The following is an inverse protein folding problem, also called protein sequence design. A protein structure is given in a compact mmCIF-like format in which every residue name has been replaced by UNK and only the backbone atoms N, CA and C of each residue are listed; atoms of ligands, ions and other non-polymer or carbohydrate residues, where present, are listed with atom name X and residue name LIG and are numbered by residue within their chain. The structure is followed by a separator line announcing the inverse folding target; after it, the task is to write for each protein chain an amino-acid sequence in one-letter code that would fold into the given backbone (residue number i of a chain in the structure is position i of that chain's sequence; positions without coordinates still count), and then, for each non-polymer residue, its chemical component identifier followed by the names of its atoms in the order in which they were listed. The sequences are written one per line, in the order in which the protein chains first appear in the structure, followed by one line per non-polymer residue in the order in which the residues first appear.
data_IF_671460228566
#
_entry.id   IF_671460228566
#
_cell.length_a   1.000
_cell.length_b   1.000
_cell.length_c   1.000
_cell.angle_alpha   90.00
_cell.angle_beta   90.00
_cell.angle_gamma   90.00
#
_symmetry.space_group_name_H-M   'P 1'
#
loop_
_entity.id
_entity.type
_entity.pdbx_description
1 polymer ?
2 water ?
#
# COMPACT_ATOMS: atom_id res chain seq x y z
N UNK A 1 23.21 -14.43 9.37
CA UNK A 1 22.48 -15.74 9.31
C UNK A 1 21.61 -15.99 10.56
N UNK A 2 21.12 -14.91 11.16
CA UNK A 2 20.25 -15.04 12.32
C UNK A 2 18.86 -15.54 11.87
N UNK A 3 18.09 -16.11 12.81
CA UNK A 3 16.71 -16.57 12.52
C UNK A 3 15.90 -15.40 11.99
N UNK A 4 16.03 -14.27 12.69
CA UNK A 4 15.36 -13.03 12.30
C UNK A 4 15.71 -12.62 10.88
N UNK A 5 17.00 -12.55 10.55
CA UNK A 5 17.37 -12.03 9.26
C UNK A 5 17.04 -13.02 8.15
N UNK A 6 17.01 -14.27 8.48
CA UNK A 6 16.48 -15.24 7.54
C UNK A 6 14.98 -15.10 7.33
N UNK A 7 14.24 -14.84 8.43
CA UNK A 7 12.79 -14.54 8.37
C UNK A 7 12.51 -13.33 7.48
N UNK A 8 13.28 -12.27 7.74
CA UNK A 8 13.15 -11.06 7.00
C UNK A 8 13.43 -11.29 5.53
N UNK A 9 14.54 -11.97 5.22
CA UNK A 9 14.82 -12.23 3.84
C UNK A 9 13.74 -13.10 3.21
N UNK A 10 13.20 -14.05 3.96
CA UNK A 10 12.11 -14.91 3.49
C UNK A 10 10.81 -14.06 3.20
N UNK A 11 10.51 -13.10 4.09
CA UNK A 11 9.34 -12.23 3.86
C UNK A 11 9.46 -11.44 2.64
N UNK A 12 10.60 -10.77 2.47
CA UNK A 12 10.83 -9.95 1.36
C UNK A 12 10.75 -10.75 0.07
N UNK A 13 11.33 -11.93 0.11
CA UNK A 13 11.21 -12.84 -1.01
C UNK A 13 9.75 -13.22 -1.34
N UNK A 14 8.88 -13.41 -0.34
CA UNK A 14 7.44 -13.66 -0.59
C UNK A 14 6.71 -12.46 -1.22
N UNK A 15 7.03 -11.26 -0.78
CA UNK A 15 6.48 -10.06 -1.38
C UNK A 15 6.96 -9.84 -2.80
N UNK A 16 8.28 -10.02 -2.98
CA UNK A 16 8.98 -9.78 -4.26
C UNK A 16 8.36 -10.64 -5.31
N UNK A 17 8.10 -11.89 -4.93
CA UNK A 17 7.37 -12.85 -5.72
C UNK A 17 5.94 -12.52 -6.03
N UNK A 18 5.14 -12.23 -5.00
CA UNK A 18 3.72 -11.93 -5.22
C UNK A 18 3.53 -10.75 -6.16
N UNK A 19 4.48 -9.82 -6.12
CA UNK A 19 4.44 -8.62 -6.93
C UNK A 19 4.94 -8.88 -8.33
N UNK A 20 5.25 -10.12 -8.63
CA UNK A 20 5.57 -10.53 -9.97
C UNK A 20 4.33 -11.08 -10.67
N UNK A 21 3.17 -11.14 -10.01
CA UNK A 21 1.90 -11.47 -10.69
C UNK A 21 0.78 -10.45 -10.40
N UNK A 22 0.94 -9.68 -9.33
CA UNK A 22 -0.02 -8.65 -9.04
C UNK A 22 0.74 -7.45 -8.51
N UNK A 23 0.65 -6.29 -9.17
CA UNK A 23 1.31 -5.09 -8.68
C UNK A 23 0.76 -4.53 -7.33
N UNK A 24 -0.46 -4.90 -6.96
CA UNK A 24 -1.06 -4.50 -5.71
C UNK A 24 -1.47 -5.74 -4.97
N UNK A 25 -0.97 -5.90 -3.77
CA UNK A 25 -1.29 -7.05 -2.89
C UNK A 25 -2.64 -6.86 -2.17
N UNK A 26 -3.61 -7.70 -2.51
CA UNK A 26 -4.94 -7.67 -1.89
C UNK A 26 -4.90 -8.38 -0.55
N UNK A 27 -5.10 -7.65 0.53
CA UNK A 27 -4.89 -8.18 1.87
C UNK A 27 -6.20 -8.33 2.66
N UNK A 28 -6.28 -9.43 3.41
CA UNK A 28 -7.20 -9.48 4.53
C UNK A 28 -6.46 -9.12 5.81
N UNK A 29 -7.12 -9.27 6.95
CA UNK A 29 -6.49 -8.95 8.21
C UNK A 29 -5.21 -9.73 8.48
N UNK A 30 -5.25 -11.01 8.24
CA UNK A 30 -4.10 -11.86 8.51
C UNK A 30 -2.91 -11.43 7.70
N UNK A 31 -3.12 -11.13 6.41
CA UNK A 31 -2.04 -10.71 5.54
C UNK A 31 -1.51 -9.35 5.90
N UNK A 32 -2.43 -8.44 6.22
CA UNK A 32 -2.05 -7.11 6.66
C UNK A 32 -1.13 -7.23 7.91
N UNK A 33 -1.55 -8.05 8.85
CA UNK A 33 -0.71 -8.19 10.07
C UNK A 33 0.62 -8.78 9.80
N UNK A 34 0.67 -9.83 8.98
CA UNK A 34 1.92 -10.52 8.68
C UNK A 34 2.92 -9.68 7.99
N UNK A 35 2.49 -8.93 6.98
CA UNK A 35 3.41 -8.18 6.14
C UNK A 35 3.54 -6.71 6.40
N UNK A 36 2.67 -6.16 7.22
CA UNK A 36 2.69 -4.77 7.55
C UNK A 36 2.94 -4.50 9.02
N UNK A 37 2.24 -5.21 9.89
CA UNK A 37 2.36 -4.98 11.35
C UNK A 37 3.50 -5.70 11.99
N UNK A 38 3.76 -6.92 11.55
CA UNK A 38 4.68 -7.81 12.27
C UNK A 38 6.13 -7.44 11.93
N UNK A 39 6.98 -7.42 12.97
CA UNK A 39 8.41 -7.27 12.76
C UNK A 39 9.04 -8.62 12.38
N UNK A 40 10.19 -8.59 11.68
CA UNK A 40 10.88 -7.39 11.26
C UNK A 40 10.47 -7.00 9.84
N UNK A 41 10.78 -5.79 9.46
CA UNK A 41 10.60 -5.31 8.08
C UNK A 41 11.74 -4.38 7.74
N UNK A 42 12.13 -4.36 6.50
CA UNK A 42 13.09 -3.37 6.02
C UNK A 42 12.60 -2.63 4.76
N UNK A 43 11.28 -2.67 4.57
CA UNK A 43 10.65 -2.17 3.34
C UNK A 43 9.49 -1.25 3.83
N UNK A 44 9.17 -0.26 2.98
CA UNK A 44 7.98 0.57 3.15
C UNK A 44 6.80 -0.13 2.46
N UNK A 45 5.61 0.04 3.04
CA UNK A 45 4.38 -0.45 2.43
C UNK A 45 3.43 0.72 2.23
N UNK A 46 2.90 0.81 1.03
CA UNK A 46 1.78 1.72 0.74
C UNK A 46 0.49 0.89 0.79
N UNK A 47 -0.52 1.40 1.48
CA UNK A 47 -1.84 0.67 1.56
C UNK A 47 -2.95 1.61 1.12
N UNK A 48 -3.78 1.16 0.19
CA UNK A 48 -5.05 1.83 -0.06
C UNK A 48 -6.17 1.06 0.70
N UNK A 49 -6.82 1.76 1.64
CA UNK A 49 -7.97 1.23 2.34
C UNK A 49 -9.17 1.67 1.51
N UNK A 50 -10.03 0.71 1.15
CA UNK A 50 -11.07 0.98 0.16
C UNK A 50 -12.34 0.20 0.49
N UNK A 51 -13.34 0.41 -0.31
CA UNK A 51 -14.65 -0.35 -0.21
C UNK A 51 -15.16 -0.42 -1.59
N UNK A 52 -14.77 -1.49 -2.28
CA UNK A 52 -15.05 -1.61 -3.70
C UNK A 52 -16.27 -2.54 -3.96
N UNK A 53 -16.73 -3.30 -2.96
CA UNK A 53 -17.93 -4.15 -3.18
C UNK A 53 -19.09 -3.28 -3.59
N UNK A 54 -19.89 -3.77 -4.57
CA UNK A 54 -21.02 -2.99 -5.06
C UNK A 54 -22.00 -2.53 -3.98
N UNK A 55 -22.24 -3.37 -2.98
CA UNK A 55 -23.17 -2.99 -1.93
C UNK A 55 -22.74 -1.78 -1.12
N UNK A 56 -21.45 -1.38 -1.20
CA UNK A 56 -20.98 -0.18 -0.51
C UNK A 56 -21.13 1.11 -1.26
N UNK A 57 -21.36 1.03 -2.56
CA UNK A 57 -21.58 2.21 -3.40
C UNK A 57 -20.64 3.40 -3.14
N UNK A 58 -19.31 3.13 -3.11
CA UNK A 58 -18.31 4.15 -2.81
C UNK A 58 -17.71 4.64 -4.11
N UNK A 59 -18.24 5.70 -4.64
CA UNK A 59 -17.78 6.14 -5.96
C UNK A 59 -16.35 6.66 -5.93
N UNK A 60 -16.02 7.35 -4.88
CA UNK A 60 -14.65 7.91 -4.74
C UNK A 60 -13.68 6.72 -4.68
N UNK A 61 -14.06 5.67 -4.01
CA UNK A 61 -13.22 4.44 -3.94
C UNK A 61 -12.91 3.90 -5.29
N UNK A 62 -13.94 3.83 -6.14
CA UNK A 62 -13.74 3.39 -7.47
C UNK A 62 -12.84 4.26 -8.30
N UNK A 63 -13.01 5.56 -8.23
CA UNK A 63 -12.17 6.47 -8.98
C UNK A 63 -10.68 6.46 -8.52
N UNK A 64 -10.52 6.42 -7.22
CA UNK A 64 -9.18 6.42 -6.61
C UNK A 64 -8.47 5.10 -6.93
N UNK A 65 -9.21 4.00 -6.96
CA UNK A 65 -8.63 2.72 -7.35
C UNK A 65 -7.99 2.75 -8.73
N UNK A 66 -8.62 3.44 -9.67
CA UNK A 66 -8.07 3.49 -11.02
C UNK A 66 -6.70 4.20 -11.02
N UNK A 67 -6.57 5.31 -10.29
CA UNK A 67 -5.32 6.00 -10.17
C UNK A 67 -4.28 5.20 -9.38
N UNK A 68 -4.70 4.46 -8.36
CA UNK A 68 -3.77 3.59 -7.61
C UNK A 68 -3.21 2.51 -8.49
N UNK A 69 -4.03 1.94 -9.36
CA UNK A 69 -3.60 0.92 -10.29
C UNK A 69 -2.58 1.48 -11.27
N UNK A 70 -2.87 2.66 -11.80
CA UNK A 70 -1.95 3.35 -12.71
C UNK A 70 -0.55 3.56 -12.04
N UNK A 71 -0.56 3.97 -10.78
CA UNK A 71 0.62 4.20 -10.03
C UNK A 71 1.39 2.92 -9.74
N UNK A 72 0.71 1.86 -9.30
CA UNK A 72 1.42 0.64 -8.91
C UNK A 72 1.99 -0.05 -10.15
N UNK A 73 1.25 0.07 -11.21
CA UNK A 73 1.72 -0.51 -12.46
C UNK A 73 2.90 0.26 -13.07
N UNK A 74 2.92 1.58 -12.97
CA UNK A 74 4.08 2.36 -13.29
C UNK A 74 5.28 1.89 -12.50
N UNK A 75 5.15 1.62 -11.20
CA UNK A 75 6.24 1.18 -10.35
C UNK A 75 6.73 -0.21 -10.76
N UNK A 76 5.80 -1.11 -11.04
CA UNK A 76 6.11 -2.52 -11.38
C UNK A 76 6.88 -2.61 -12.73
N UNK A 77 6.51 -1.77 -13.68
CA UNK A 77 7.22 -1.59 -14.96
C UNK A 77 8.70 -1.20 -14.82
N UNK A 78 9.04 -0.44 -13.80
CA UNK A 78 10.38 0.12 -13.75
C UNK A 78 11.19 0.01 -12.45
N UNK A 79 10.88 -0.94 -11.58
CA UNK A 79 11.54 -1.04 -10.27
C UNK A 79 12.48 -2.24 -10.25
N UNK A 80 12.39 -3.04 -9.17
CA UNK A 80 13.29 -4.19 -8.94
C UNK A 80 14.77 -3.79 -8.90
N UNK A 81 15.04 -2.48 -8.93
CA UNK A 81 16.21 -1.89 -8.28
C UNK A 81 15.90 -1.80 -6.80
N UNK A 82 14.61 -1.99 -6.50
CA UNK A 82 14.10 -1.91 -5.17
C UNK A 82 13.14 -3.03 -4.79
N UNK A 83 13.49 -3.70 -3.71
CA UNK A 83 12.60 -4.53 -2.92
C UNK A 83 12.30 -3.81 -1.60
N UNK A 84 12.25 -2.48 -1.66
CA UNK A 84 12.13 -1.68 -0.47
C UNK A 84 10.75 -0.98 -0.41
N UNK A 85 10.00 -1.10 -1.46
CA UNK A 85 8.64 -0.47 -1.53
C UNK A 85 7.68 -1.44 -2.15
N UNK A 86 6.54 -1.64 -1.52
CA UNK A 86 5.46 -2.45 -2.02
C UNK A 86 4.11 -1.79 -1.87
N UNK A 87 3.17 -2.17 -2.73
CA UNK A 87 1.81 -1.65 -2.75
C UNK A 87 0.81 -2.70 -2.39
N UNK A 88 -0.15 -2.33 -1.57
CA UNK A 88 -1.20 -3.23 -1.10
C UNK A 88 -2.55 -2.50 -0.98
N UNK A 89 -3.63 -3.25 -0.84
CA UNK A 89 -4.95 -2.71 -0.57
C UNK A 89 -5.65 -3.55 0.48
N UNK A 90 -6.47 -2.94 1.27
CA UNK A 90 -7.34 -3.59 2.21
C UNK A 90 -8.73 -3.07 1.91
N UNK A 91 -9.59 -3.99 1.46
CA UNK A 91 -11.02 -3.71 1.23
C UNK A 91 -11.82 -3.94 2.52
N UNK A 92 -12.71 -3.01 2.82
CA UNK A 92 -13.50 -3.01 4.03
C UNK A 92 -14.15 -4.37 4.34
N UNK A 93 -14.60 -5.01 3.28
CA UNK A 93 -15.36 -6.28 3.43
C UNK A 93 -14.45 -7.46 3.48
N UNK A 94 -13.15 -7.25 3.33
CA UNK A 94 -12.18 -8.33 3.43
C UNK A 94 -11.29 -8.12 4.65
N UNK A 95 -11.24 -6.90 5.17
CA UNK A 95 -10.38 -6.56 6.33
C UNK A 95 -11.08 -5.66 7.34
N UNK A 96 -12.31 -6.02 7.68
CA UNK A 96 -13.11 -5.15 8.56
C UNK A 96 -12.44 -4.96 9.90
N UNK A 97 -11.79 -5.99 10.41
CA UNK A 97 -11.04 -5.87 11.64
C UNK A 97 -9.88 -4.88 11.56
N UNK A 98 -9.27 -4.72 10.37
CA UNK A 98 -8.20 -3.75 10.19
C UNK A 98 -8.73 -2.31 10.24
N UNK A 99 -9.85 -2.07 9.55
CA UNK A 99 -10.53 -0.78 9.63
C UNK A 99 -10.90 -0.40 11.10
N UNK A 100 -11.41 -1.37 11.82
CA UNK A 100 -11.72 -1.14 13.24
C UNK A 100 -10.50 -0.78 14.05
N UNK A 101 -9.42 -1.54 13.90
CA UNK A 101 -8.19 -1.22 14.54
C UNK A 101 -7.64 0.15 14.26
N UNK A 102 -7.83 0.62 13.02
CA UNK A 102 -7.33 1.90 12.62
C UNK A 102 -8.39 2.98 12.87
N UNK A 103 -9.53 2.61 13.45
CA UNK A 103 -10.62 3.56 13.70
C UNK A 103 -11.09 4.29 12.43
N UNK A 104 -11.17 3.52 11.34
CA UNK A 104 -11.65 4.02 10.04
C UNK A 104 -13.09 3.78 9.86
N UNK A 105 -13.83 4.88 9.67
CA UNK A 105 -15.26 4.83 9.48
C UNK A 105 -15.64 5.35 8.11
N UNK A 106 -14.69 5.41 7.20
CA UNK A 106 -14.94 5.87 5.86
C UNK A 106 -13.80 5.33 4.96
N UNK A 107 -13.92 5.61 3.68
CA UNK A 107 -12.99 5.18 2.67
C UNK A 107 -13.13 6.10 1.47
N UNK A 108 -12.08 6.20 0.65
CA UNK A 108 -10.74 5.50 0.74
C UNK A 108 -9.73 6.34 1.51
N UNK A 109 -8.67 5.67 1.99
CA UNK A 109 -7.57 6.30 2.71
C UNK A 109 -6.31 5.67 2.13
N UNK A 110 -5.25 6.47 1.91
CA UNK A 110 -3.97 5.94 1.53
C UNK A 110 -2.98 6.21 2.70
N UNK A 111 -2.25 5.18 3.06
CA UNK A 111 -1.26 5.30 4.15
C UNK A 111 0.07 4.71 3.75
N UNK A 112 1.15 5.18 4.38
CA UNK A 112 2.48 4.63 4.28
C UNK A 112 2.82 4.05 5.63
N UNK A 113 3.22 2.80 5.65
CA UNK A 113 3.70 2.12 6.85
C UNK A 113 5.21 1.95 6.73
N UNK A 114 5.95 2.76 7.53
CA UNK A 114 7.41 2.65 7.44
C UNK A 114 7.92 1.30 8.04
N UNK A 115 9.13 0.91 7.71
CA UNK A 115 9.68 -0.35 8.16
C UNK A 115 9.84 -0.47 9.66
N UNK A 116 10.04 0.65 10.32
CA UNK A 116 10.11 0.67 11.79
C UNK A 116 9.22 1.74 12.30
N UNK A 117 8.65 1.48 13.44
CA UNK A 117 7.78 2.42 14.10
C UNK A 117 6.40 2.43 13.51
N UNK A 118 5.63 3.40 13.93
CA UNK A 118 4.25 3.53 13.45
C UNK A 118 4.19 4.62 12.35
N UNK A 119 3.08 4.64 11.60
CA UNK A 119 2.95 5.76 10.68
C UNK A 119 2.95 7.09 11.42
N UNK A 120 3.58 8.09 10.81
CA UNK A 120 3.56 9.43 11.29
C UNK A 120 2.34 10.18 10.73
N UNK A 121 2.11 11.38 11.20
CA UNK A 121 1.00 12.21 10.68
C UNK A 121 1.00 12.33 9.15
N UNK A 122 2.17 12.61 8.60
CA UNK A 122 2.29 12.81 7.18
C UNK A 122 2.17 11.50 6.42
N UNK A 123 2.17 10.38 7.11
CA UNK A 123 2.04 9.08 6.45
C UNK A 123 0.57 8.73 6.14
N UNK A 124 -0.36 9.61 6.44
CA UNK A 124 -1.72 9.56 5.88
C UNK A 124 -1.80 10.62 4.78
N UNK A 125 -2.07 10.19 3.56
CA UNK A 125 -2.16 11.08 2.40
C UNK A 125 -3.37 11.98 2.59
N UNK A 126 -3.19 13.28 2.29
CA UNK A 126 -4.27 14.25 2.54
C UNK A 126 -5.16 14.31 1.33
N UNK A 127 -5.98 13.28 1.16
CA UNK A 127 -6.85 13.14 0.00
C UNK A 127 -7.83 14.34 -0.16
N UNK A 128 -8.39 14.77 0.96
CA UNK A 128 -9.41 15.79 0.89
C UNK A 128 -8.84 17.13 0.55
N UNK A 129 -7.53 17.31 0.65
CA UNK A 129 -6.87 18.52 0.17
C UNK A 129 -6.31 18.48 -1.22
N UNK A 130 -5.85 17.30 -1.60
CA UNK A 130 -5.00 17.09 -2.79
C UNK A 130 -5.72 16.42 -3.96
N UNK A 131 -6.79 15.62 -3.69
CA UNK A 131 -7.27 14.69 -4.63
C UNK A 131 -6.40 13.47 -4.79
N UNK A 132 -6.65 12.64 -5.78
CA UNK A 132 -5.99 11.31 -5.82
C UNK A 132 -5.31 11.00 -7.13
N UNK A 133 -4.92 12.04 -7.87
CA UNK A 133 -4.16 11.79 -9.10
C UNK A 133 -2.95 10.92 -8.79
N UNK A 134 -2.70 9.94 -9.65
CA UNK A 134 -1.53 9.07 -9.47
C UNK A 134 -0.25 9.91 -9.25
N UNK A 135 -0.05 10.94 -10.03
CA UNK A 135 1.16 11.81 -9.86
C UNK A 135 1.24 12.48 -8.48
N UNK A 136 0.09 12.84 -7.85
CA UNK A 136 0.12 13.37 -6.51
C UNK A 136 0.39 12.29 -5.47
N UNK A 137 -0.15 11.10 -5.67
CA UNK A 137 0.17 9.95 -4.79
C UNK A 137 1.71 9.72 -4.87
N UNK A 138 2.21 9.76 -6.08
CA UNK A 138 3.67 9.59 -6.29
C UNK A 138 4.51 10.65 -5.59
N UNK A 139 4.11 11.90 -5.62
CA UNK A 139 4.79 12.95 -4.94
C UNK A 139 4.84 12.70 -3.45
N UNK A 140 3.70 12.29 -2.88
CA UNK A 140 3.61 12.00 -1.51
C UNK A 140 4.51 10.79 -1.13
N UNK A 141 4.49 9.73 -1.94
CA UNK A 141 5.34 8.59 -1.67
C UNK A 141 6.84 9.02 -1.69
N UNK A 142 7.18 9.89 -2.59
CA UNK A 142 8.58 10.38 -2.65
C UNK A 142 8.91 11.13 -1.40
N UNK A 143 8.00 11.98 -0.93
CA UNK A 143 8.23 12.74 0.30
C UNK A 143 8.41 11.87 1.50
N UNK A 144 7.70 10.74 1.56
CA UNK A 144 7.75 9.88 2.71
C UNK A 144 8.83 8.81 2.67
N UNK A 145 9.25 8.41 1.49
CA UNK A 145 10.13 7.25 1.31
C UNK A 145 11.41 7.51 0.50
N UNK A 146 11.48 8.65 -0.16
CA UNK A 146 12.51 8.98 -1.16
C UNK A 146 12.56 8.05 -2.38
N UNK A 147 11.50 7.29 -2.63
CA UNK A 147 11.31 6.52 -3.85
C UNK A 147 10.46 7.30 -4.81
N UNK A 148 10.98 7.59 -5.97
CA UNK A 148 10.37 8.46 -6.95
C UNK A 148 9.82 7.62 -8.06
N UNK A 149 8.49 7.58 -8.22
CA UNK A 149 7.86 6.78 -9.28
C UNK A 149 7.44 7.74 -10.40
N UNK A 150 7.81 7.45 -11.65
CA UNK A 150 7.38 8.21 -12.79
C UNK A 150 6.16 7.59 -13.35
N UNK A 151 5.03 8.28 -13.25
CA UNK A 151 3.78 7.67 -13.68
C UNK A 151 3.72 7.74 -15.17
N UNK A 152 3.27 6.63 -15.76
CA UNK A 152 2.92 6.51 -17.20
C UNK A 152 1.50 5.87 -17.21
N UNK A 153 0.44 6.34 -17.85
CA UNK A 153 0.27 7.53 -18.66
C UNK A 153 -0.34 8.79 -17.93
N UNK A 154 -1.27 8.63 -16.97
CA UNK A 154 -1.80 9.80 -16.17
C UNK A 154 -2.66 9.43 -14.93
#
# INVERSE_FOLDING_TARGET
ASKKENLLAEKVEQLMEWSSRRSIFRMNGDKFRKFIKAPPRNYSMIVMFTALQPQRQCSVCRQANEEYQILANSWRYSSAFSNKLFFSMVDYDEGTDVFQQLNMNSAPTFMHFPPKGRPKRADTFDLQRIGFAAEQLAKWIADRTDVHIRVFRLEHHHHHH
#
